data_IF_644112359564
#
_entry.id   IF_644112359564
#
_cell.length_a   1.000
_cell.length_b   1.000
_cell.length_c   1.000
_cell.angle_alpha   90.00
_cell.angle_beta   90.00
_cell.angle_gamma   90.00
#
_symmetry.space_group_name_H-M   'P 1'
#
loop_
_entity.id
_entity.type
_entity.pdbx_description
1 polymer ?
#
# COMPACT_ATOMS: atom_id res chain seq x y z
N UNK A 1 2.00 -13.54 -2.96
CA UNK A 1 2.67 -14.54 -1.90
C UNK A 1 3.71 -15.72 -2.61
N UNK A 2 3.80 -15.53 -3.51
CA UNK A 2 4.57 -16.62 -4.79
C UNK A 2 3.71 -18.37 -4.37
N UNK A 3 2.77 -18.37 -4.56
CA UNK A 3 1.78 -19.04 -4.44
C UNK A 3 1.25 -19.25 -5.81
N UNK A 4 0.98 -18.82 -6.55
CA UNK A 4 1.07 -18.70 -8.13
C UNK A 4 -0.46 -18.15 -8.64
N UNK A 5 -1.07 -17.67 -7.70
CA UNK A 5 -1.81 -16.72 -7.92
C UNK A 5 -1.65 -15.57 -7.61
N UNK A 6 -2.53 -14.31 -8.39
CA UNK A 6 -2.64 -13.07 -8.68
C UNK A 6 -2.92 -12.29 -7.09
N UNK A 7 -2.04 -11.24 -6.70
CA UNK A 7 -2.65 -11.37 -5.23
C UNK A 7 -2.94 -9.42 -5.70
N UNK A 8 -3.51 -8.69 -4.93
CA UNK A 8 -3.86 -7.13 -4.95
C UNK A 8 -3.23 -6.68 -3.77
N UNK A 9 -3.06 -5.39 -4.53
CA UNK A 9 -2.67 -4.20 -3.37
C UNK A 9 -4.08 -3.37 -3.85
N UNK A 10 -4.39 -2.59 -2.63
CA UNK A 10 -5.04 -1.24 -2.83
C UNK A 10 -4.73 -0.44 -1.54
N UNK A 11 -4.78 0.95 -2.87
CA UNK A 11 -4.55 2.28 -2.05
C UNK A 11 -5.94 2.76 -1.12
N UNK A 12 -5.99 3.15 -0.27
CA UNK A 12 -6.65 3.84 0.81
C UNK A 12 -6.35 5.14 1.32
N UNK A 13 -5.94 6.08 0.71
CA UNK A 13 -5.49 7.25 0.92
C UNK A 13 -6.00 8.65 1.86
N UNK A 14 -6.97 8.20 2.50
CA UNK A 14 -8.00 8.86 2.92
C UNK A 14 -8.13 7.92 4.67
N UNK A 15 -7.28 6.53 4.65
CA UNK A 15 -7.81 5.94 6.10
C UNK A 15 -6.80 6.44 7.14
N UNK A 16 -7.22 6.19 8.37
CA UNK A 16 -6.80 7.02 9.54
C UNK A 16 -7.89 8.08 10.24
N UNK A 17 -7.11 8.61 11.66
CA UNK A 17 -7.67 9.30 12.36
C UNK A 17 -7.37 10.79 12.01
N UNK A 18 -6.41 11.26 11.01
CA UNK A 18 -5.62 12.35 10.94
C UNK A 18 -5.11 12.48 9.08
N UNK A 19 -5.98 11.14 8.58
CA UNK A 19 -5.45 10.90 6.91
C UNK A 19 -4.47 10.37 6.49
N UNK A 20 -3.50 9.61 7.65
CA UNK A 20 -2.38 9.76 7.26
C UNK A 20 -2.36 8.46 6.32
N UNK A 21 -3.21 8.04 5.32
CA UNK A 21 -3.72 6.98 4.53
C UNK A 21 -3.38 5.65 4.96
N UNK A 22 -3.13 4.69 3.81
CA UNK A 22 -3.27 3.53 3.69
C UNK A 22 -2.55 2.42 2.69
N UNK A 23 -2.35 1.18 2.71
CA UNK A 23 -1.86 0.24 1.87
C UNK A 23 -2.63 -1.09 2.24
N UNK A 24 -3.68 -1.66 1.78
CA UNK A 24 -3.36 -3.07 2.00
C UNK A 24 -3.49 -4.20 1.22
N UNK A 25 -2.86 -4.98 1.51
CA UNK A 25 -2.16 -6.49 0.64
C UNK A 25 -3.49 -7.87 0.71
N UNK A 26 -3.93 -7.83 -0.16
CA UNK A 26 -4.86 -9.11 -0.64
C UNK A 26 -4.70 -10.33 -1.41
N UNK A 27 -4.17 -11.69 -0.99
CA UNK A 27 -3.97 -12.31 -1.41
C UNK A 27 -4.35 -13.56 -1.80
N UNK A 28 -5.39 -13.67 -1.26
CA UNK A 28 -6.86 -14.84 -1.28
C UNK A 28 -7.79 -14.04 -2.00
N UNK A 29 -7.80 -13.61 -3.27
CA UNK A 29 -9.04 -13.06 -4.30
C UNK A 29 -9.87 -14.50 -4.49
N UNK A 30 -10.84 -14.24 -3.85
CA UNK A 30 -12.16 -15.03 -4.13
C UNK A 30 -13.32 -14.61 -4.97
N UNK A 31 -14.04 -14.81 -6.08
CA UNK A 31 -15.01 -14.32 -7.22
C UNK A 31 -15.99 -13.63 -5.51
N UNK A 32 -16.79 -12.63 -6.67
CA UNK A 32 -17.91 -12.24 -5.54
C UNK A 32 -17.66 -10.99 -5.07
N UNK A 33 -18.28 -10.13 -3.77
CA UNK A 33 -18.56 -8.72 -3.52
C UNK A 33 -18.18 -9.36 -1.86
N UNK A 34 -16.94 -8.72 -1.02
CA UNK A 34 -16.33 -9.03 -0.16
C UNK A 34 -15.93 -7.26 0.39
N UNK A 35 -16.00 -7.19 1.37
CA UNK A 35 -15.13 -6.51 2.57
C UNK A 35 -13.67 -6.43 2.44
N UNK A 36 -13.34 -5.44 1.75
CA UNK A 36 -11.92 -5.60 2.00
C UNK A 36 -11.21 -5.59 3.02
N UNK A 37 -11.60 -4.73 4.27
CA UNK A 37 -10.56 -4.97 5.11
C UNK A 37 -10.73 -6.28 5.91
N UNK A 38 -11.93 -6.82 5.83
CA UNK A 38 -12.04 -8.59 5.97
C UNK A 38 -11.21 -9.49 5.35
N UNK A 39 -10.44 -8.84 4.18
CA UNK A 39 -10.09 -9.39 3.60
C UNK A 39 -8.15 -9.20 3.36
N UNK A 40 -7.74 -8.28 3.63
CA UNK A 40 -6.62 -8.17 4.01
C UNK A 40 -5.90 -8.71 4.69
N UNK A 41 -4.56 -9.30 4.41
CA UNK A 41 -3.55 -10.23 5.05
C UNK A 41 -2.61 -9.13 6.27
N UNK A 42 -2.22 -8.35 5.32
CA UNK A 42 -1.27 -7.30 5.80
C UNK A 42 -2.03 -5.66 5.33
N UNK A 43 -1.88 -4.67 6.48
CA UNK A 43 -2.33 -3.04 5.83
C UNK A 43 -0.89 -2.65 6.61
N UNK A 44 -0.69 -1.52 5.42
CA UNK A 44 0.82 -0.40 6.15
C UNK A 44 -0.25 1.29 6.31
N UNK A 45 -0.04 1.63 7.35
CA UNK A 45 -0.49 2.84 7.72
C UNK A 45 0.64 3.98 7.17
N UNK A 46 0.09 5.26 6.27
CA UNK A 46 1.00 6.45 6.37
C UNK A 46 1.37 6.58 7.76
N UNK A 47 2.92 7.67 7.37
CA UNK A 47 3.38 7.72 8.45
C UNK A 47 2.96 8.93 9.57
N UNK A 48 2.79 10.19 8.55
CA UNK A 48 2.30 11.57 9.12
C UNK A 48 1.08 11.60 8.68
N UNK A 49 0.06 12.45 9.73
CA UNK A 49 -1.37 12.94 9.38
C UNK A 49 -0.76 13.65 7.83
N UNK A 50 -2.35 13.64 6.82
CA UNK A 50 -2.63 14.01 5.94
C UNK A 50 -1.45 13.80 4.91
N UNK A 51 -0.62 13.29 4.80
CA UNK A 51 0.59 12.90 3.74
C UNK A 51 -0.03 11.87 2.74
N UNK A 52 -1.49 11.19 3.28
CA UNK A 52 -2.08 10.73 2.19
C UNK A 52 -1.26 9.52 1.20
N UNK A 53 -0.76 8.39 2.28
CA UNK A 53 -0.04 7.06 1.89
C UNK A 53 -0.96 6.65 1.26
N UNK A 54 -0.74 5.62 0.11
CA UNK A 54 -1.68 5.03 -0.83
C UNK A 54 -2.71 5.59 -1.80
N UNK A 55 -2.37 6.61 -2.17
CA UNK A 55 -3.16 7.50 -3.62
C UNK A 55 -2.68 6.45 -4.87
N UNK A 56 -1.79 6.03 -4.71
CA UNK A 56 -0.99 5.18 -6.26
C UNK A 56 -0.95 3.99 -4.91
N UNK A 57 -0.69 2.98 -5.20
CA UNK A 57 -0.56 1.64 -4.79
C UNK A 57 -0.19 0.58 -6.17
N UNK A 58 0.80 -0.46 -5.92
CA UNK A 58 0.85 -1.38 -7.21
C UNK A 58 1.96 -2.39 -6.69
N UNK A 59 2.07 -3.68 -7.26
CA UNK A 59 3.05 -4.69 -7.16
C UNK A 59 4.42 -4.06 -7.83
N UNK A 60 5.42 -4.28 -7.25
CA UNK A 60 6.43 -3.83 -7.89
C UNK A 60 7.67 -4.42 -8.49
N UNK A 61 7.52 -5.98 -8.49
CA UNK A 61 8.11 -7.40 -8.50
C UNK A 61 9.45 -7.00 -7.26
N UNK A 62 10.51 -7.91 -7.27
CA UNK A 62 11.51 -8.19 -6.84
C UNK A 62 12.64 -6.60 -6.59
N UNK A 63 11.73 -5.93 -6.25
CA UNK A 63 12.44 -4.68 -6.76
C UNK A 63 14.40 -4.42 -5.25
N UNK A 64 14.25 -5.52 -4.71
CA UNK A 64 15.35 -5.06 -2.96
C UNK A 64 15.90 -6.45 -3.59
N UNK A 65 15.73 -7.31 -4.31
CA UNK A 65 16.90 -8.09 -4.48
C UNK A 65 16.71 -9.94 -3.97
N UNK A 66 15.39 -9.87 -3.06
CA UNK A 66 15.33 -10.75 -1.75
C UNK A 66 14.90 -12.22 -2.61
N UNK A 67 14.39 -12.25 -3.48
CA UNK A 67 13.33 -13.31 -4.32
C UNK A 67 11.61 -12.88 -3.87
N UNK A 68 11.64 -12.34 -3.21
CA UNK A 68 10.21 -11.40 -2.64
C UNK A 68 9.75 -10.40 -3.46
N UNK A 69 8.51 -10.30 -4.05
CA UNK A 69 7.71 -8.93 -4.46
C UNK A 69 7.78 -7.92 -3.60
N UNK A 70 7.43 -6.73 -4.13
CA UNK A 70 7.69 -5.23 -3.64
C UNK A 70 6.51 -4.99 -3.77
N UNK A 71 6.10 -3.83 -2.95
CA UNK A 71 4.91 -3.10 -2.97
C UNK A 71 5.24 -1.46 -3.20
N UNK A 72 5.07 -1.01 -4.38
CA UNK A 72 5.46 0.76 -4.24
C UNK A 72 4.05 1.31 -4.18
N UNK A 73 4.14 2.72 -3.14
CA UNK A 73 3.42 3.12 -2.06
C UNK A 73 3.26 5.15 -2.63
N UNK A 74 2.70 5.53 -3.23
CA UNK A 74 2.98 7.06 -2.94
C UNK A 74 2.13 7.50 -1.72
N UNK A 75 2.86 8.68 -1.33
CA UNK A 75 2.15 9.75 -0.46
C UNK A 75 2.20 11.04 -1.24
N UNK A 76 1.13 11.61 -1.86
CA UNK A 76 1.63 12.84 -2.19
C UNK A 76 1.75 14.17 -1.68
N UNK A 77 0.90 14.09 -0.56
CA UNK A 77 0.77 15.62 0.23
C UNK A 77 2.23 15.29 0.95
N UNK A 78 2.91 14.45 0.89
CA UNK A 78 4.39 14.12 2.00
C UNK A 78 5.03 15.59 2.43
N UNK A 79 5.21 15.73 3.13
CA UNK A 79 5.47 17.24 4.11
C UNK A 79 7.25 16.70 4.08
N UNK A 80 7.85 15.70 3.88
CA UNK A 80 9.33 15.16 4.63
C UNK A 80 10.15 16.44 4.12
N UNK A 81 9.94 16.23 3.16
CA UNK A 81 10.95 17.43 1.55
C UNK A 81 10.73 18.44 1.49
N UNK A 82 10.07 19.29 2.00
CA UNK A 82 9.07 20.41 1.64
C UNK A 82 7.75 20.29 1.60
N UNK A 83 6.80 21.49 1.28
CA UNK A 83 5.55 21.31 1.70
C UNK A 83 4.89 20.52 0.22
N UNK A 84 3.67 19.44 0.66
CA UNK A 84 3.23 18.76 -0.43
C UNK A 84 4.42 18.48 -1.70
N UNK A 85 5.71 17.87 -1.16
CA UNK A 85 6.63 17.37 -1.95
C UNK A 85 6.57 16.23 -2.63
N UNK A 86 5.73 15.20 -1.91
CA UNK A 86 5.14 14.18 -2.10
C UNK A 86 6.42 13.07 -1.56
N UNK A 87 6.53 11.77 -1.72
CA UNK A 87 6.98 10.64 -0.93
C UNK A 87 6.28 9.35 -2.10
N UNK A 88 7.51 8.35 -1.98
CA UNK A 88 6.90 6.94 -2.71
C UNK A 88 7.81 6.15 -1.68
N UNK A 89 7.16 4.97 -1.35
CA UNK A 89 7.54 3.84 -0.45
C UNK A 89 7.90 2.85 -1.08
N UNK A 90 8.97 2.02 -0.46
CA UNK A 90 9.01 0.43 -1.37
C UNK A 90 8.62 -0.65 -0.53
N UNK A 91 8.11 -1.04 -0.12
CA UNK A 91 8.08 -1.67 0.92
C UNK A 91 8.22 -3.60 0.53
N UNK A 92 9.02 -4.36 1.08
CA UNK A 92 9.30 -5.84 0.77
C UNK A 92 7.88 -6.88 1.52
N UNK A 93 7.93 -7.90 0.51
CA UNK A 93 6.38 -8.47 1.53
C UNK A 93 6.94 -9.56 2.21
#
# INVERSE_FOLDING_TARGET
DGDGRHDLVLGTPQAGINVEGAVILVTEITEGSADIGDRAQRMWTGVNPEDRAGWQAQLGGDLLGTGQETVLVSAWESDRSGQDAGEVYILGL
#
